data_IF_500546732606
#
_entry.id   IF_500546732606
#
_cell.length_a   1.000
_cell.length_b   1.000
_cell.length_c   1.000
_cell.angle_alpha   90.00
_cell.angle_beta   90.00
_cell.angle_gamma   90.00
#
_symmetry.space_group_name_H-M   'P 1'
#
loop_
_entity.id
_entity.type
_entity.pdbx_description
1 polymer ?
#
# COMPACT_ATOMS: atom_id res chain seq x y z
N UNK A 1 8.14 -14.48 -37.10
CA UNK A 1 6.96 -13.88 -35.81
C UNK A 1 7.47 -14.65 -34.40
N UNK A 2 8.30 -13.35 -34.12
CA UNK A 2 8.64 -13.88 -32.29
C UNK A 2 7.91 -13.79 -31.72
N UNK A 3 7.20 -15.05 -30.75
CA UNK A 3 7.01 -14.50 -29.50
C UNK A 3 7.26 -13.94 -28.74
N UNK A 4 6.76 -12.38 -28.65
CA UNK A 4 7.22 -11.80 -27.14
C UNK A 4 7.31 -12.94 -25.67
N UNK A 5 8.35 -12.38 -25.05
CA UNK A 5 8.51 -13.47 -23.81
C UNK A 5 7.18 -12.99 -23.01
N UNK A 6 6.80 -14.26 -22.43
CA UNK A 6 5.70 -14.20 -21.31
C UNK A 6 6.14 -13.19 -20.29
N UNK A 7 5.09 -12.15 -20.64
CA UNK A 7 5.16 -10.85 -19.50
C UNK A 7 5.15 -11.40 -17.98
N UNK A 8 6.67 -10.96 -17.26
CA UNK A 8 6.71 -11.90 -16.06
C UNK A 8 5.80 -11.26 -15.39
N UNK A 9 4.37 -12.00 -14.61
CA UNK A 9 3.70 -11.30 -13.60
C UNK A 9 4.59 -10.98 -12.37
N UNK A 10 4.89 -9.82 -12.46
CA UNK A 10 5.06 -8.63 -11.67
C UNK A 10 4.40 -8.32 -10.43
N UNK A 11 5.17 -8.73 -9.17
CA UNK A 11 4.73 -8.81 -7.57
C UNK A 11 3.82 -7.54 -7.79
N UNK A 12 2.67 -7.33 -7.42
CA UNK A 12 2.08 -6.43 -6.94
C UNK A 12 2.28 -5.76 -5.74
N UNK A 13 2.91 -4.64 -5.41
CA UNK A 13 3.30 -3.66 -4.42
C UNK A 13 2.60 -2.50 -3.95
N UNK A 14 1.57 -2.81 -2.50
CA UNK A 14 1.35 -2.29 -2.43
C UNK A 14 1.63 -1.20 -1.20
N UNK A 15 2.44 -0.04 -1.00
CA UNK A 15 2.57 0.72 0.07
C UNK A 15 1.28 0.96 0.64
N UNK A 16 1.50 1.07 2.23
CA UNK A 16 0.06 1.90 2.75
C UNK A 16 1.31 2.66 4.30
N UNK A 17 1.34 3.57 4.49
CA UNK A 17 1.66 4.29 5.89
C UNK A 17 0.60 5.79 6.07
N UNK A 18 0.90 5.66 7.30
CA UNK A 18 0.19 7.46 7.59
C UNK A 18 0.77 8.71 7.32
N UNK A 19 -0.07 9.53 6.16
CA UNK A 19 0.44 10.59 6.30
C UNK A 19 -0.18 11.64 7.12
N UNK A 20 1.15 12.34 7.46
CA UNK A 20 0.91 13.77 8.39
C UNK A 20 -0.72 13.96 8.60
N UNK A 21 -1.18 14.71 9.44
CA UNK A 21 -2.63 15.41 9.26
C UNK A 21 -3.80 14.06 9.49
N UNK A 22 -3.80 12.94 9.75
CA UNK A 22 -4.84 12.17 10.02
C UNK A 22 -5.27 11.16 8.86
N UNK A 23 -4.02 11.36 7.55
CA UNK A 23 -4.35 10.60 6.24
C UNK A 23 -3.62 9.45 6.00
N UNK A 24 -3.90 8.42 5.38
CA UNK A 24 -2.92 7.27 5.17
C UNK A 24 -2.44 7.61 3.28
N UNK A 25 -1.65 7.42 3.28
CA UNK A 25 -0.61 7.28 1.97
C UNK A 25 -0.50 6.05 1.25
N UNK A 26 -0.96 5.75 0.26
CA UNK A 26 -1.02 4.27 -0.46
C UNK A 26 -0.29 4.67 -1.98
N UNK A 27 0.67 3.88 -2.26
CA UNK A 27 1.66 3.87 -3.26
C UNK A 27 1.42 2.43 -3.59
N UNK A 28 0.54 2.30 -5.23
CA UNK A 28 0.58 0.83 -5.59
C UNK A 28 1.65 1.05 -7.22
N UNK A 29 2.68 -0.18 -7.25
CA UNK A 29 3.52 -0.39 -8.31
C UNK A 29 3.98 -1.58 -8.55
N UNK A 30 4.53 -2.30 -9.35
CA UNK A 30 5.06 -3.40 -9.68
C UNK A 30 4.73 -4.17 -11.32
N UNK A 31 3.55 -3.97 -11.49
CA UNK A 31 2.79 -4.42 -12.94
C UNK A 31 3.16 -3.49 -13.74
N UNK A 32 3.22 -3.94 -14.97
CA UNK A 32 3.12 -2.60 -16.19
C UNK A 32 2.24 -1.55 -16.04
N UNK A 33 2.82 -0.36 -16.48
CA UNK A 33 1.58 0.62 -16.36
C UNK A 33 0.89 1.00 -14.99
N UNK A 34 1.16 0.84 -14.32
CA UNK A 34 0.84 0.53 -12.74
C UNK A 34 1.73 1.22 -11.96
N UNK A 35 1.21 2.91 -12.02
CA UNK A 35 1.87 3.23 -10.69
C UNK A 35 1.07 4.38 -10.19
N UNK A 36 0.65 4.72 -9.03
CA UNK A 36 -0.84 5.37 -8.14
C UNK A 36 0.34 5.43 -7.07
N UNK A 37 -0.10 6.63 -6.46
CA UNK A 37 -0.09 7.73 -5.34
C UNK A 37 -1.08 7.92 -4.95
N UNK A 38 -2.09 7.49 -3.79
CA UNK A 38 -2.99 8.18 -3.45
C UNK A 38 -3.04 9.01 -1.88
N UNK A 39 -3.89 9.51 -1.26
CA UNK A 39 -3.88 9.81 -0.28
C UNK A 39 -5.23 10.04 0.37
N UNK A 40 -5.52 9.33 1.40
CA UNK A 40 -7.16 9.41 1.67
C UNK A 40 -7.37 9.47 3.66
N UNK A 41 -8.36 10.73 3.65
CA UNK A 41 -8.50 10.90 5.07
C UNK A 41 -8.53 9.67 5.60
N UNK A 42 -8.28 9.57 7.41
CA UNK A 42 -9.01 8.28 8.03
C UNK A 42 -10.38 8.45 8.32
N UNK A 43 -10.87 7.29 8.35
CA UNK A 43 -12.43 6.85 8.19
C UNK A 43 -12.73 8.07 9.73
N UNK A 44 -13.91 8.70 9.99
CA UNK A 44 -14.36 9.97 10.71
C UNK A 44 -14.35 8.54 12.35
N UNK A 45 -14.87 7.80 12.03
CA UNK A 45 -14.75 6.32 13.48
C UNK A 45 -13.11 6.00 13.57
N UNK A 46 -12.53 6.61 13.32
CA UNK A 46 -10.97 6.09 13.38
C UNK A 46 -10.53 4.64 13.02
N UNK A 47 -9.88 4.17 13.19
CA UNK A 47 -9.40 2.69 12.44
C UNK A 47 -9.83 1.61 13.75
N UNK A 48 -10.00 1.51 14.83
CA UNK A 48 -10.30 1.39 16.15
C UNK A 48 -10.99 0.05 15.66
N UNK A 49 -12.60 0.45 14.95
CA UNK A 49 -13.72 -0.50 14.50
C UNK A 49 -12.79 -1.85 13.73
N UNK A 50 -11.65 -1.78 12.99
CA UNK A 50 -10.82 -2.58 11.99
C UNK A 50 -9.91 -3.41 13.13
N UNK A 51 -9.69 -3.02 14.14
CA UNK A 51 -8.38 -3.27 14.90
C UNK A 51 -8.49 -4.68 15.59
N UNK A 52 -7.69 -5.61 15.67
CA UNK A 52 -7.31 -6.85 16.74
C UNK A 52 -8.15 -7.81 15.74
N UNK A 53 -9.26 -8.41 16.83
CA UNK A 53 -10.22 -9.44 16.44
C UNK A 53 -11.58 -9.35 16.30
N UNK A 54 -12.09 -7.80 15.56
CA UNK A 54 -13.17 -7.88 15.66
C UNK A 54 -13.81 -8.25 14.54
N UNK A 55 -12.83 -8.83 13.29
CA UNK A 55 -13.38 -9.36 12.29
C UNK A 55 -14.25 -10.86 12.66
N UNK A 56 -13.18 -11.21 13.58
CA UNK A 56 -13.88 -12.77 14.46
C UNK A 56 -15.25 -13.22 14.40
N UNK A 57 -15.43 -11.69 15.04
CA UNK A 57 -16.63 -11.22 15.75
C UNK A 57 -18.12 -11.15 14.60
N UNK A 58 -17.60 -10.76 13.50
CA UNK A 58 -18.33 -10.27 12.60
C UNK A 58 -19.16 -11.46 12.05
N UNK A 59 -20.52 -11.22 12.33
CA UNK A 59 -21.47 -12.50 12.20
C UNK A 59 -22.10 -12.23 10.50
N UNK A 60 -21.23 -11.61 9.41
CA UNK A 60 -21.08 -11.44 8.36
C UNK A 60 -19.67 -11.18 7.69
N UNK A 61 -18.47 -11.88 7.51
CA UNK A 61 -17.39 -11.79 6.87
C UNK A 61 -17.41 -11.14 5.25
N UNK A 62 -18.00 -11.54 4.61
CA UNK A 62 -18.31 -10.50 3.14
C UNK A 62 -18.76 -9.05 3.60
N UNK A 63 -19.88 -9.06 4.26
CA UNK A 63 -20.39 -7.75 4.36
C UNK A 63 -19.01 -6.88 5.05
N UNK A 64 -18.63 -7.50 6.79
CA UNK A 64 -16.94 -6.91 7.44
C UNK A 64 -15.99 -5.94 6.19
N UNK A 65 -15.57 -7.61 4.85
CA UNK A 65 -14.67 -7.24 3.95
C UNK A 65 -15.15 -5.38 3.14
N UNK A 66 -16.29 -5.86 2.41
CA UNK A 66 -16.96 -4.59 1.92
C UNK A 66 -16.50 -3.52 2.42
N UNK A 67 -16.86 -3.22 3.77
CA UNK A 67 -17.13 -2.52 5.07
C UNK A 67 -15.32 -1.89 5.15
N UNK A 68 -14.84 -2.72 5.33
CA UNK A 68 -13.40 -2.14 5.33
C UNK A 68 -12.62 -2.05 3.73
N UNK A 69 -13.12 -2.58 2.82
CA UNK A 69 -12.64 -1.99 1.57
C UNK A 69 -13.02 -0.45 1.43
N UNK A 70 -14.06 -0.23 1.94
CA UNK A 70 -14.76 1.18 1.66
C UNK A 70 -14.43 2.05 2.41
N UNK A 71 -13.87 2.05 3.92
CA UNK A 71 -13.61 2.21 4.83
C UNK A 71 -11.86 3.16 4.71
N UNK A 72 -10.82 1.79 3.98
CA UNK A 72 -9.92 1.98 4.13
C UNK A 72 -9.10 2.19 2.92
N UNK A 73 -9.57 1.52 1.50
CA UNK A 73 -8.91 2.39 0.17
C UNK A 73 -9.55 2.78 -0.80
N UNK A 74 -9.14 3.78 -1.18
CA UNK A 74 -9.64 4.43 -2.04
C UNK A 74 -9.78 4.30 -3.27
N UNK A 75 -11.20 4.88 -3.60
CA UNK A 75 -11.89 4.18 -5.06
C UNK A 75 -10.87 3.81 -6.39
N UNK A 76 -10.28 4.86 -6.41
CA UNK A 76 -9.08 4.48 -7.22
C UNK A 76 -8.35 2.94 -7.48
N UNK A 77 -7.62 3.03 -6.20
CA UNK A 77 -6.70 1.87 -5.77
C UNK A 77 -8.02 0.21 -5.54
N UNK A 78 -8.85 0.70 -5.14
CA UNK A 78 -10.19 -0.73 -5.18
C UNK A 78 -10.12 -0.65 -6.89
N UNK A 79 -10.62 0.05 -7.85
CA UNK A 79 -10.55 0.05 -9.26
C UNK A 79 -8.72 -1.06 -9.89
N UNK A 80 -8.01 -0.65 -9.49
CA UNK A 80 -6.73 -0.74 -9.89
C UNK A 80 -6.73 -2.20 -9.47
N UNK A 81 -7.09 -2.99 -8.06
CA UNK A 81 -6.78 -4.04 -7.79
C UNK A 81 -7.81 -4.93 -8.04
N UNK A 82 -9.28 -4.78 -8.25
CA UNK A 82 -10.24 -5.46 -9.55
C UNK A 82 -9.78 -5.50 -10.93
N UNK A 83 -8.79 -4.39 -11.79
CA UNK A 83 -8.31 -4.86 -12.59
C UNK A 83 -7.11 -5.58 -12.74
N UNK A 84 -6.87 -5.57 -11.78
CA UNK A 84 -5.55 -6.79 -11.60
C UNK A 84 -5.89 -8.19 -11.56
N UNK A 85 -5.28 -8.84 -12.65
CA UNK A 85 -5.15 -10.24 -12.98
C UNK A 85 -4.63 -10.73 -11.30
N UNK A 86 -5.39 -12.29 -10.90
CA UNK A 86 -4.67 -12.83 -9.60
C UNK A 86 -3.33 -13.19 -10.00
N UNK A 87 -2.72 -13.47 -8.74
CA UNK A 87 -0.96 -13.07 -8.43
C UNK A 87 -0.85 -12.90 -6.68
N UNK A 88 0.92 -12.68 -6.55
CA UNK A 88 1.24 -12.51 -5.69
C UNK A 88 1.49 -10.80 -5.17
N UNK A 89 0.32 -10.29 -4.19
CA UNK A 89 0.59 -8.85 -3.45
C UNK A 89 1.44 -9.25 -2.50
N UNK A 90 2.01 -7.59 -2.75
CA UNK A 90 3.21 -7.52 -1.42
C UNK A 90 2.52 -6.43 -0.65
N UNK A 91 2.01 -6.51 0.55
CA UNK A 91 1.59 -4.92 0.95
C UNK A 91 2.98 -4.93 1.67
N UNK A 92 3.64 -3.77 1.88
CA UNK A 92 4.39 -3.33 3.00
C UNK A 92 3.48 -1.67 3.71
N UNK A 93 3.71 -2.07 4.98
CA UNK A 93 2.71 -1.56 5.60
C UNK A 93 3.34 -0.67 7.07
N UNK A 94 3.52 0.47 7.24
CA UNK A 94 3.19 1.19 8.49
C UNK A 94 3.30 0.18 9.77
N UNK A 95 4.21 0.12 10.50
CA UNK A 95 3.98 -1.16 11.46
C UNK A 95 2.82 -0.58 12.31
N UNK A 96 2.12 1.09 12.44
CA UNK A 96 1.01 1.53 13.44
C UNK A 96 -0.15 0.60 12.65
N UNK A 97 -0.26 0.25 11.64
CA UNK A 97 -1.34 -0.20 10.38
C UNK A 97 -1.04 -1.91 10.37
N UNK A 98 -0.03 -2.56 10.91
CA UNK A 98 -0.27 -3.85 10.99
C UNK A 98 -1.01 -4.73 11.76
N UNK A 99 -1.95 -4.24 12.27
CA UNK A 99 -2.20 -5.28 13.00
C UNK A 99 -4.03 -5.16 12.56
N UNK A 100 -3.94 -4.29 10.96
CA UNK A 100 -5.38 -4.24 10.44
C UNK A 100 -5.68 -5.85 9.66
N UNK A 101 -6.46 -6.26 9.33
CA UNK A 101 -6.85 -7.34 8.50
C UNK A 101 -6.93 -6.92 6.70
N UNK A 102 -5.90 -6.46 6.31
CA UNK A 102 -6.07 -5.73 4.92
C UNK A 102 -6.24 -7.05 4.24
N UNK A 103 -6.10 -8.14 4.64
CA UNK A 103 -6.19 -9.66 3.30
C UNK A 103 -7.78 -9.45 3.12
N UNK A 104 -8.59 -9.46 4.17
CA UNK A 104 -10.12 -9.46 4.40
C UNK A 104 -11.11 -8.50 3.48
N UNK A 105 -9.92 -7.37 2.96
CA UNK A 105 -10.87 -6.35 1.98
C UNK A 105 -11.12 -6.88 1.54
N UNK A 106 -12.59 -6.24 0.79
CA UNK A 106 -13.23 -6.92 -0.33
C UNK A 106 -13.27 -6.43 -1.43
N UNK A 107 -12.78 -6.20 -2.47
CA UNK A 107 -12.78 -5.92 -3.95
C UNK A 107 -13.29 -6.66 -4.96
N UNK A 108 -14.43 -5.93 -6.01
CA UNK A 108 -15.22 -6.94 -6.58
C UNK A 108 -15.30 -7.56 -6.51
N UNK A 109 -15.95 -8.03 -5.06
CA UNK A 109 -16.47 -8.86 -4.41
C UNK A 109 -16.40 -10.13 -3.97
N UNK A 110 -14.35 -9.89 -4.18
CA UNK A 110 -13.95 -11.02 -3.27
C UNK A 110 -12.66 -10.32 -2.37
N UNK A 111 -12.81 -11.26 -0.92
CA UNK A 111 -11.23 -10.48 -0.34
C UNK A 111 -9.95 -10.59 -1.02
N UNK A 112 -9.48 -9.80 -0.70
CA UNK A 112 -7.94 -9.79 -1.35
C UNK A 112 -7.15 -11.33 -0.97
N UNK A 113 -7.44 -11.81 0.13
CA UNK A 113 -6.64 -13.31 -0.14
C UNK A 113 -7.16 -14.11 -0.58
N UNK A 114 -8.71 -14.51 -1.35
CA UNK A 114 -9.02 -15.10 -2.04
C UNK A 114 -8.44 -14.45 -3.44
N UNK A 115 -8.32 -13.52 -4.30
CA UNK A 115 -7.30 -13.01 -5.31
C UNK A 115 -6.18 -13.04 -5.01
N UNK A 116 -5.55 -12.89 -4.53
CA UNK A 116 -3.90 -12.79 -4.48
C UNK A 116 -3.10 -13.15 -3.19
N UNK A 117 -1.62 -14.34 -3.86
CA UNK A 117 -0.84 -14.68 -2.77
C UNK A 117 -0.39 -13.35 -1.73
N UNK A 118 -1.59 -13.38 -1.05
CA UNK A 118 -0.86 -11.75 -0.30
C UNK A 118 0.48 -12.44 0.72
N UNK A 119 1.20 -10.96 0.91
CA UNK A 119 2.44 -11.14 1.64
C UNK A 119 2.51 -10.24 2.40
N UNK A 120 2.94 -9.68 3.72
CA UNK A 120 3.30 -8.65 4.58
C UNK A 120 4.48 -8.03 4.96
N UNK A 121 5.02 -6.99 4.61
CA UNK A 121 6.25 -6.18 4.87
C UNK A 121 6.22 -5.43 5.62
N UNK A 122 6.25 -5.41 7.30
CA UNK A 122 6.22 -4.10 7.95
C UNK A 122 7.35 -3.44 8.01
N UNK A 123 7.45 -2.38 7.95
CA UNK A 123 8.25 -1.33 7.99
C UNK A 123 8.68 -0.91 8.66
N UNK A 124 9.86 -0.90 9.86
CA UNK A 124 10.18 -0.29 11.23
C UNK A 124 9.74 1.11 11.06
N UNK A 125 9.07 0.98 12.06
CA UNK A 125 8.98 2.83 13.07
C UNK A 125 9.80 3.50 12.23
N UNK A 126 10.14 4.61 11.37
CA UNK A 126 10.69 5.86 11.01
C UNK A 126 10.05 6.55 11.95
N UNK A 127 10.05 6.48 13.47
CA UNK A 127 9.74 7.70 13.75
C UNK A 127 11.28 8.51 13.80
N UNK A 128 10.64 9.96 12.80
CA UNK A 128 11.53 10.59 12.02
C UNK A 128 12.35 11.54 13.95
N UNK A 129 13.55 11.23 14.17
CA UNK A 129 14.24 11.41 14.94
C UNK A 129 13.81 13.09 15.17
N UNK A 130 13.23 13.39 16.44
CA UNK A 130 12.35 14.19 16.96
C UNK A 130 13.54 15.23 16.31
N UNK A 131 13.08 16.68 15.90
CA UNK A 131 13.85 17.42 15.61
C UNK A 131 14.66 17.80 16.39
N UNK A 132 16.06 17.46 16.56
CA UNK A 132 17.53 17.78 17.21
C UNK A 132 17.79 18.94 15.88
N UNK A 133 17.42 20.18 16.87
CA UNK A 133 18.19 21.42 15.49
C UNK A 133 19.68 21.34 15.32
N UNK A 134 19.60 20.88 14.24
CA UNK A 134 20.85 20.46 13.56
C UNK A 134 20.71 20.99 12.32
N UNK A 135 20.98 22.04 12.42
CA UNK A 135 20.51 22.70 10.60
C UNK A 135 21.30 21.29 9.09
N UNK A 136 20.75 21.46 8.30
CA UNK A 136 20.49 20.78 7.41
C UNK A 136 21.55 20.83 6.43
N UNK A 137 23.03 20.47 6.23
CA UNK A 137 23.56 21.02 5.20
C UNK A 137 22.00 20.92 3.69
N UNK A 138 22.37 21.51 3.05
CA UNK A 138 21.96 21.75 1.36
C UNK A 138 22.32 20.28 0.87
N UNK A 139 21.60 19.63 0.25
CA UNK A 139 21.97 18.12 -0.87
C UNK A 139 22.85 19.15 -1.79
N UNK A 140 24.16 18.83 -1.73
CA UNK A 140 25.09 18.85 -3.11
C UNK A 140 25.26 18.03 -4.24
N UNK A 141 24.12 18.38 -4.80
CA UNK A 141 24.15 17.37 -6.11
C UNK A 141 25.31 17.59 -6.32
N UNK A 142 26.46 15.95 -6.35
CA UNK A 142 27.51 15.36 -7.20
C UNK A 142 26.80 15.61 -8.49
N UNK A 143 27.35 16.57 -9.35
CA UNK A 143 27.63 16.92 -10.65
C UNK A 143 28.63 15.93 -11.21
N UNK A 144 28.52 14.98 -11.05
CA UNK A 144 29.30 13.72 -12.55
C UNK A 144 29.26 14.63 -13.51
N UNK A 145 29.66 15.60 -13.74
CA UNK A 145 29.88 16.13 -15.32
C UNK A 145 31.35 15.83 -15.96
N UNK A 146 31.08 14.57 -16.49
CA UNK A 146 31.87 14.04 -17.61
C UNK A 146 32.55 14.78 -18.27
N UNK A 147 33.80 15.67 -18.05
CA UNK A 147 34.29 15.87 -19.01
C UNK A 147 35.70 15.86 -19.63
N UNK A 148 36.15 14.25 -20.10
CA UNK A 148 36.99 14.19 -20.87
C UNK A 148 38.09 15.90 -21.66
N UNK A 149 39.07 16.20 -21.53
CA UNK A 149 39.97 16.58 -22.37
C UNK A 149 41.61 16.80 -21.88
N UNK A 150 41.73 16.32 -22.44
CA UNK A 150 43.08 16.39 -23.52
C UNK A 150 44.36 16.86 -22.40
#
# INVERSE_FOLDING_TARGET
>A
MSALPPREAGVLRLLVSQAGGGALLFVATGRPGLALQLLQPWPAAGLQPWRGTAWQQAADLPAFGAALAQALLPLPLQQALADADTGPLLLLLDASLADLPWELAAVAGQTLDDRFLVSRLVLADTAAPAAADAAVPPLQLLDTDRRAHV
#
